data_IF_338641286597
#
_entry.id   IF_338641286597
#
_cell.length_a   1.000
_cell.length_b   1.000
_cell.length_c   1.000
_cell.angle_alpha   90.00
_cell.angle_beta   90.00
_cell.angle_gamma   90.00
#
_symmetry.space_group_name_H-M   'P 1'
#
loop_
_entity.id
_entity.type
_entity.pdbx_description
1 polymer ?
#
# COMPACT_ATOMS: atom_id res chain seq x y z
N UNK A 1 -28.21 -5.32 13.01
CA UNK A 1 -27.19 -4.25 13.88
C UNK A 1 -27.80 -3.78 14.77
N UNK A 2 -27.37 -3.11 15.96
CA UNK A 2 -28.14 -2.23 17.00
C UNK A 2 -27.98 -1.30 16.64
N UNK A 3 -29.57 -0.68 16.54
CA UNK A 3 -29.69 0.83 16.42
C UNK A 3 -29.19 1.78 17.51
N UNK A 4 -28.24 2.56 17.03
CA UNK A 4 -27.69 3.23 17.44
C UNK A 4 -28.45 4.42 17.42
N UNK A 5 -28.90 5.25 18.35
CA UNK A 5 -29.37 7.15 18.00
C UNK A 5 -28.38 8.01 17.63
N UNK A 6 -28.67 8.71 16.98
CA UNK A 6 -27.86 9.94 16.33
C UNK A 6 -28.04 10.68 17.35
N UNK A 7 -26.71 11.28 17.63
CA UNK A 7 -25.76 11.54 18.92
C UNK A 7 -26.71 13.13 18.48
N UNK A 8 -26.84 13.96 19.75
CA UNK A 8 -26.95 15.07 19.78
C UNK A 8 -25.80 16.48 20.05
N UNK A 9 -25.43 17.38 19.50
CA UNK A 9 -24.39 18.15 19.97
C UNK A 9 -24.31 18.18 21.68
N UNK A 10 -24.70 18.19 22.30
CA UNK A 10 -24.96 18.24 23.59
C UNK A 10 -24.77 16.64 24.38
N UNK A 11 -24.14 15.59 23.43
CA UNK A 11 -23.73 14.61 23.94
C UNK A 11 -22.26 14.35 23.98
N UNK A 12 -22.05 13.35 24.75
CA UNK A 12 -20.09 13.02 24.84
C UNK A 12 -19.71 12.49 23.19
N UNK A 13 -18.62 13.25 22.97
CA UNK A 13 -17.90 12.42 21.94
C UNK A 13 -17.83 10.91 21.65
N UNK A 14 -17.15 10.27 22.99
CA UNK A 14 -17.86 8.99 23.16
C UNK A 14 -19.35 7.88 22.04
N UNK A 15 -20.31 8.69 22.46
CA UNK A 15 -21.58 8.85 21.74
C UNK A 15 -21.53 8.94 20.14
N UNK A 16 -20.64 9.92 19.70
CA UNK A 16 -20.70 9.97 18.41
C UNK A 16 -19.46 9.07 18.10
N UNK A 17 -18.44 8.64 18.02
CA UNK A 17 -17.78 7.43 18.08
C UNK A 17 -18.72 5.90 18.21
N UNK A 18 -19.37 5.72 19.38
CA UNK A 18 -20.55 4.69 18.65
C UNK A 18 -21.26 4.45 17.54
N UNK A 19 -21.42 5.65 17.44
CA UNK A 19 -22.41 6.29 16.47
C UNK A 19 -21.76 6.05 14.91
N UNK A 20 -20.58 6.45 15.21
CA UNK A 20 -19.61 5.95 13.49
C UNK A 20 -19.86 4.37 13.28
N UNK A 21 -19.52 3.77 14.76
CA UNK A 21 -18.64 2.52 14.72
C UNK A 21 -19.91 1.39 14.19
N UNK A 22 -21.42 1.36 14.65
CA UNK A 22 -22.39 1.27 14.25
C UNK A 22 -22.91 1.72 12.71
N UNK A 23 -22.45 2.69 12.03
CA UNK A 23 -22.99 3.37 10.46
C UNK A 23 -22.78 2.25 9.97
N UNK A 24 -23.46 2.10 8.57
CA UNK A 24 -23.30 1.76 7.24
C UNK A 24 -22.04 2.49 6.40
N UNK A 25 -21.87 3.43 6.98
CA UNK A 25 -20.67 3.70 6.31
C UNK A 25 -19.11 3.10 7.20
N UNK A 26 -19.06 2.94 8.33
CA UNK A 26 -18.41 1.83 9.03
C UNK A 26 -18.51 0.59 8.51
N UNK A 27 -19.73 -0.14 8.49
CA UNK A 27 -19.83 -1.40 7.44
C UNK A 27 -19.56 -1.84 6.04
N UNK A 28 -19.47 -0.91 5.30
CA UNK A 28 -18.32 -0.75 3.93
C UNK A 28 -16.86 -0.81 3.81
N UNK A 29 -16.44 -0.57 5.03
CA UNK A 29 -15.02 -0.69 5.05
C UNK A 29 -14.87 -2.17 5.18
N UNK A 30 -13.35 -2.35 4.73
CA UNK A 30 -12.46 -3.90 4.86
C UNK A 30 -12.55 -4.32 5.92
N UNK A 31 -12.29 -5.59 6.84
CA UNK A 31 -12.25 -5.89 7.87
C UNK A 31 -11.38 -5.69 8.67
N UNK A 32 -10.16 -5.17 8.19
CA UNK A 32 -8.91 -4.66 8.51
C UNK A 32 -8.66 -3.25 8.74
N UNK A 33 -9.98 -1.86 7.75
CA UNK A 33 -9.81 -0.92 7.77
C UNK A 33 -10.91 -0.95 9.19
N UNK A 34 -12.12 -2.01 9.69
CA UNK A 34 -12.60 -1.54 10.89
C UNK A 34 -11.50 -1.92 11.99
N UNK A 35 -10.91 -2.95 12.11
CA UNK A 35 -10.07 -2.95 12.98
C UNK A 35 -8.85 -2.01 13.29
N UNK A 36 -8.57 -1.47 12.54
CA UNK A 36 -7.93 -0.18 11.99
C UNK A 36 -8.18 1.06 13.07
N UNK A 37 -9.59 1.33 12.32
CA UNK A 37 -10.54 2.45 12.75
C UNK A 37 -11.04 2.47 14.31
N UNK A 38 -11.64 1.11 15.06
CA UNK A 38 -11.72 0.68 16.60
C UNK A 38 -10.22 1.20 16.99
N UNK A 39 -9.31 0.62 16.39
CA UNK A 39 -8.21 0.93 17.55
C UNK A 39 -7.68 2.23 17.68
N UNK A 40 -7.74 3.30 16.66
CA UNK A 40 -7.86 4.64 16.37
C UNK A 40 -8.76 5.39 17.10
N UNK A 41 -9.90 5.05 16.74
CA UNK A 41 -11.44 5.40 17.90
C UNK A 41 -11.28 5.40 19.29
N UNK A 42 -10.72 3.94 19.42
CA UNK A 42 -10.36 4.30 20.95
C UNK A 42 -9.53 4.81 21.88
N UNK A 43 -8.34 4.88 21.30
CA UNK A 43 -7.78 6.13 21.32
C UNK A 43 -7.75 7.56 21.46
N UNK A 44 -8.70 8.12 20.42
CA UNK A 44 -9.16 9.29 20.44
C UNK A 44 -10.62 9.22 21.67
N UNK A 45 -11.53 8.20 21.78
CA UNK A 45 -12.27 8.25 23.33
C UNK A 45 -11.56 7.69 24.56
N UNK A 46 -10.29 7.86 24.82
CA UNK A 46 -9.20 7.67 26.06
C UNK A 46 -8.96 9.59 25.56
N UNK A 47 -8.57 10.16 24.98
CA UNK A 47 -8.16 11.18 25.05
C UNK A 47 -9.35 12.17 25.40
N UNK A 48 -10.31 12.19 24.56
CA UNK A 48 -11.12 13.31 24.48
C UNK A 48 -12.97 12.90 24.51
N UNK A 49 -12.99 11.45 24.35
CA UNK A 49 -14.31 10.79 24.73
C UNK A 49 -15.52 11.12 25.93
N UNK A 50 -15.03 11.71 26.92
CA UNK A 50 -15.78 12.55 28.10
C UNK A 50 -16.47 13.55 27.56
N UNK A 51 -15.65 14.17 26.75
CA UNK A 51 -15.85 15.85 26.39
C UNK A 51 -17.65 15.74 25.53
N UNK A 52 -17.80 17.04 25.95
CA UNK A 52 -19.58 17.24 25.22
C UNK A 52 -18.56 17.76 23.43
N UNK A 53 -19.50 17.27 22.39
CA UNK A 53 -19.71 17.46 21.46
C UNK A 53 -19.20 19.13 20.74
N UNK A 54 -20.13 19.91 21.07
CA UNK A 54 -20.01 21.09 20.75
C UNK A 54 -19.06 21.59 21.49
N UNK A 55 -18.35 21.47 22.76
CA UNK A 55 -17.47 22.02 23.06
C UNK A 55 -15.98 21.82 22.90
N UNK A 56 -16.04 21.09 21.84
CA UNK A 56 -14.65 20.25 21.39
C UNK A 56 -14.06 21.50 20.50
N UNK A 57 -13.69 22.02 20.75
CA UNK A 57 -12.09 23.58 20.26
C UNK A 57 -10.90 22.72 19.48
N UNK A 58 -10.72 23.47 18.31
CA UNK A 58 -9.45 23.11 18.25
C UNK A 58 -8.19 22.86 18.83
N UNK A 59 -8.42 23.96 19.66
CA UNK A 59 -7.10 23.74 21.01
C UNK A 59 -7.03 22.36 21.54
N UNK A 60 -8.46 21.96 21.97
CA UNK A 60 -8.49 21.10 22.65
C UNK A 60 -7.86 19.61 21.95
N UNK A 61 -8.06 19.71 20.62
CA UNK A 61 -7.85 18.93 19.73
C UNK A 61 -6.06 18.56 19.25
N UNK A 62 -5.49 19.69 19.29
CA UNK A 62 -4.13 20.39 19.17
C UNK A 62 -3.60 19.22 20.37
N UNK A 63 -3.83 19.66 21.79
CA UNK A 63 -3.27 18.99 22.76
C UNK A 63 -3.31 17.52 22.73
N UNK A 64 -4.33 17.09 22.04
CA UNK A 64 -4.71 15.65 22.09
C UNK A 64 -3.41 14.86 21.11
N UNK A 65 -3.86 15.81 19.91
CA UNK A 65 -2.98 14.94 18.65
C UNK A 65 -1.30 15.12 19.16
N UNK A 66 -1.16 16.83 19.64
CA UNK A 66 0.31 16.21 20.14
C UNK A 66 1.27 15.29 21.38
N UNK A 67 -0.04 14.76 22.11
CA UNK A 67 -0.11 13.65 22.97
C UNK A 67 -0.05 12.52 21.99
N UNK A 68 -0.83 12.24 21.05
CA UNK A 68 -0.71 11.10 20.03
C UNK A 68 0.48 11.10 19.13
N UNK A 69 1.28 11.84 19.17
CA UNK A 69 2.07 12.13 18.15
C UNK A 69 3.26 11.79 19.09
N UNK A 70 3.19 12.11 20.72
CA UNK A 70 4.51 11.74 21.70
C UNK A 70 4.68 10.62 21.85
N UNK A 71 3.37 9.98 22.32
CA UNK A 71 3.25 8.80 22.73
C UNK A 71 3.24 7.50 21.41
N UNK A 72 3.00 7.89 20.02
CA UNK A 72 2.75 6.89 19.11
C UNK A 72 3.35 7.11 17.70
N UNK A 73 4.18 8.38 17.64
CA UNK A 73 4.67 9.31 16.47
C UNK A 73 3.86 9.66 15.71
N UNK A 74 4.72 10.06 15.08
CA UNK A 74 3.94 11.56 13.86
C UNK A 74 3.07 10.71 13.02
N UNK A 75 3.14 9.47 12.17
CA UNK A 75 2.32 8.63 11.37
C UNK A 75 0.94 8.35 12.29
N UNK A 76 0.97 7.85 13.12
CA UNK A 76 -0.16 7.43 13.55
C UNK A 76 -1.26 8.16 14.50
N UNK A 77 -0.29 9.47 15.08
CA UNK A 77 -1.06 10.95 14.92
C UNK A 77 -2.06 10.97 14.11
N UNK A 78 -1.17 11.73 13.18
CA UNK A 78 -1.75 11.44 11.40
C UNK A 78 -3.08 11.06 11.23
N UNK A 79 -2.85 9.38 11.52
CA UNK A 79 -4.01 8.64 11.07
C UNK A 79 -5.21 8.58 11.94
N UNK A 80 -4.79 8.68 13.30
CA UNK A 80 -5.79 8.87 14.47
C UNK A 80 -6.54 10.35 14.03
N UNK A 81 -5.82 11.09 13.50
CA UNK A 81 -6.84 12.47 12.87
C UNK A 81 -7.92 12.24 11.79
N UNK A 82 -6.97 11.60 10.97
CA UNK A 82 -7.87 11.33 9.98
C UNK A 82 -9.04 10.14 9.68
N UNK A 83 -9.03 9.17 10.68
CA UNK A 83 -10.19 8.47 11.41
C UNK A 83 -10.95 9.41 11.93
N UNK A 84 -10.41 9.79 12.99
CA UNK A 84 -11.42 11.25 13.58
C UNK A 84 -12.18 12.06 12.48
N UNK A 85 -11.43 12.52 11.70
CA UNK A 85 -12.21 13.17 11.00
C UNK A 85 -13.24 12.76 10.07
N UNK A 86 -13.43 11.67 9.90
CA UNK A 86 -14.23 10.96 9.13
C UNK A 86 -15.08 10.77 9.94
N UNK A 87 -15.20 10.11 10.95
CA UNK A 87 -16.23 10.20 12.11
C UNK A 87 -17.29 11.15 12.33
N UNK A 88 -16.24 12.27 12.12
CA UNK A 88 -17.05 13.54 11.99
C UNK A 88 -17.45 14.25 11.14
N UNK A 89 -17.19 13.74 10.21
CA UNK A 89 -17.82 14.28 8.64
C UNK A 89 -18.81 13.62 8.50
N UNK A 90 -19.06 12.09 8.83
CA UNK A 90 -20.20 11.54 8.91
C UNK A 90 -21.17 11.78 9.69
N UNK A 91 -21.12 12.08 10.79
CA UNK A 91 -22.27 12.93 12.22
C UNK A 91 -22.67 14.45 11.42
N UNK A 92 -21.50 14.82 11.01
CA UNK A 92 -21.98 16.18 9.98
C UNK A 92 -22.96 16.13 9.22
N UNK A 93 -22.92 15.01 8.46
CA UNK A 93 -23.70 14.30 7.22
C UNK A 93 -24.89 14.24 7.85
N UNK A 94 -25.26 13.95 9.25
CA UNK A 94 -26.54 13.58 9.32
C UNK A 94 -27.25 14.87 10.97
N UNK A 95 -26.77 16.51 10.58
CA UNK A 95 -26.56 17.41 10.89
C UNK A 95 -26.71 17.46 12.62
N UNK A 96 -25.73 16.40 13.01
CA UNK A 96 -24.98 16.38 14.58
C UNK A 96 -24.47 17.75 14.64
N UNK A 97 -23.76 18.32 13.59
CA UNK A 97 -23.32 19.62 13.79
C UNK A 97 -22.65 20.09 12.53
N UNK A 98 -22.14 21.65 12.62
CA UNK A 98 -22.59 22.25 11.24
C UNK A 98 -21.03 22.38 10.61
N UNK A 99 -19.61 22.19 11.88
CA UNK A 99 -18.53 21.92 11.13
C UNK A 99 -17.42 21.16 11.64
N UNK A 100 -16.75 20.79 11.58
CA UNK A 100 -15.37 19.76 11.68
C UNK A 100 -14.00 20.88 11.87
N UNK A 101 -14.45 20.63 13.90
CA UNK A 101 -13.06 21.28 14.34
C UNK A 101 -11.88 20.52 14.15
N UNK A 102 -11.54 18.97 14.14
CA UNK A 102 -10.80 18.22 13.35
C UNK A 102 -9.87 18.66 12.38
N UNK A 103 -10.44 19.56 11.05
CA UNK A 103 -9.89 20.07 9.99
C UNK A 103 -8.44 20.82 10.04
N UNK A 104 -8.90 21.70 11.78
CA UNK A 104 -7.95 22.67 12.09
C UNK A 104 -6.94 21.96 12.98
N UNK A 105 -6.59 21.00 13.23
CA UNK A 105 -5.76 20.11 13.55
C UNK A 105 -4.20 20.50 13.17
N UNK A 106 -3.41 21.12 13.57
CA UNK A 106 -1.80 20.83 12.75
C UNK A 106 -1.41 19.80 12.73
N UNK A 107 -0.49 19.27 11.63
CA UNK A 107 0.19 17.92 11.42
C UNK A 107 1.03 18.39 11.37
N UNK A 108 2.22 17.55 11.70
CA UNK A 108 3.70 17.32 11.85
C UNK A 108 3.59 16.00 10.60
N UNK A 109 4.81 16.75 9.51
CA UNK A 109 5.36 16.40 8.82
C UNK A 109 6.39 15.50 8.84
N UNK A 110 6.41 14.15 8.45
CA UNK A 110 7.85 13.38 8.46
C UNK A 110 8.84 13.51 7.27
N UNK A 111 9.54 14.33 7.21
CA UNK A 111 10.27 13.99 5.62
C UNK A 111 11.36 12.59 5.94
N UNK A 112 10.71 11.34 5.16
CA UNK A 112 11.78 10.85 5.00
C UNK A 112 11.98 10.27 3.27
N UNK A 113 13.52 10.01 3.66
CA UNK A 113 14.17 9.46 2.30
C UNK A 113 13.31 8.57 1.79
N UNK A 114 12.72 8.70 0.45
CA UNK A 114 12.32 7.61 -0.34
C UNK A 114 12.84 6.46 -1.14
N UNK A 115 13.89 5.51 0.01
CA UNK A 115 14.53 4.39 -0.74
C UNK A 115 14.07 3.73 -2.12
N UNK A 116 14.92 3.69 -2.83
CA UNK A 116 14.02 3.07 -4.42
C UNK A 116 15.44 2.18 -4.12
N UNK A 117 14.95 0.69 -4.72
CA UNK A 117 15.75 -0.46 -5.77
C UNK A 117 16.84 0.46 -6.83
N UNK A 118 17.14 -0.42 -6.60
CA UNK A 118 18.08 0.02 -8.20
C UNK A 118 17.98 -1.49 -8.97
N UNK A 119 18.03 -1.26 -10.21
CA UNK A 119 18.57 -3.07 -10.93
C UNK A 119 19.80 -3.74 -10.85
N UNK A 120 20.56 -3.33 -9.65
CA UNK A 120 21.97 -4.19 -9.08
C UNK A 120 21.59 -4.77 -8.30
N UNK A 121 20.62 -4.08 -7.16
CA UNK A 121 19.80 -4.60 -6.04
C UNK A 121 19.12 -5.52 -5.63
N UNK A 122 18.39 -5.46 -7.11
CA UNK A 122 16.65 -6.63 -7.39
C UNK A 122 17.58 -8.02 -8.02
N UNK A 123 18.82 -7.72 -8.52
CA UNK A 123 19.49 -8.36 -9.12
C UNK A 123 20.16 -9.27 -8.13
N UNK A 124 20.73 -8.90 -6.94
CA UNK A 124 21.55 -9.62 -6.09
C UNK A 124 20.37 -10.07 -4.90
N UNK A 125 19.55 -9.45 -4.97
CA UNK A 125 18.20 -9.95 -4.50
C UNK A 125 17.80 -11.54 -4.61
N UNK A 126 17.40 -11.12 -5.79
CA UNK A 126 16.71 -12.32 -6.40
C UNK A 126 17.79 -13.73 -6.65
N UNK A 127 19.20 -13.33 -6.92
CA UNK A 127 20.25 -14.22 -7.35
C UNK A 127 20.54 -15.36 -5.34
N UNK A 128 19.89 -14.59 -4.76
CA UNK A 128 20.24 -14.53 -3.35
C UNK A 128 18.90 -15.56 -2.98
N UNK A 129 17.59 -15.07 -3.02
CA UNK A 129 16.55 -15.87 -2.57
C UNK A 129 16.49 -16.73 -3.55
N UNK A 130 16.84 -17.14 -4.98
CA UNK A 130 16.55 -18.34 -5.62
C UNK A 130 18.13 -19.48 -5.42
N UNK A 131 19.05 -19.06 -4.52
CA UNK A 131 20.07 -20.02 -4.26
C UNK A 131 19.62 -21.12 -3.02
N UNK A 132 18.20 -20.66 -2.78
CA UNK A 132 18.04 -21.10 -1.12
C UNK A 132 16.36 -21.82 -1.75
N UNK A 133 16.13 -22.84 -1.41
CA UNK A 133 14.68 -23.12 -1.25
C UNK A 133 13.85 -22.49 -0.55
N UNK A 134 13.90 -21.99 0.55
CA UNK A 134 13.45 -21.76 1.65
C UNK A 134 12.65 -20.02 1.31
N UNK A 135 13.74 -19.22 0.26
CA UNK A 135 13.20 -17.96 -0.11
C UNK A 135 12.91 -18.06 -1.42
N UNK A 136 12.65 -18.83 -2.25
CA UNK A 136 12.06 -19.08 -3.85
C UNK A 136 10.86 -18.37 -3.62
N UNK A 137 10.09 -18.57 -2.72
CA UNK A 137 8.81 -17.97 -3.09
C UNK A 137 8.62 -16.30 -2.72
N UNK A 138 9.37 -15.91 -1.98
CA UNK A 138 9.77 -15.09 -1.53
C UNK A 138 10.61 -14.16 -2.95
N UNK A 139 11.62 -15.00 -3.31
CA UNK A 139 12.26 -14.73 -4.53
C UNK A 139 11.00 -14.10 -5.40
N UNK A 140 10.15 -14.91 -5.69
CA UNK A 140 9.23 -14.91 -6.97
C UNK A 140 7.88 -13.63 -6.46
N UNK A 141 7.62 -13.45 -5.26
CA UNK A 141 7.00 -12.58 -4.73
C UNK A 141 7.63 -11.31 -5.19
N UNK A 142 8.61 -10.98 -4.82
CA UNK A 142 9.45 -9.80 -5.19
C UNK A 142 9.79 -10.26 -6.67
N UNK A 143 10.15 -10.77 -7.69
CA UNK A 143 10.53 -10.94 -8.81
C UNK A 143 8.86 -10.18 -9.84
N UNK A 144 8.08 -10.90 -9.40
CA UNK A 144 6.40 -10.68 -9.77
C UNK A 144 6.00 -8.88 -9.72
N UNK A 145 6.34 -8.77 -8.28
CA UNK A 145 6.21 -7.02 -7.71
C UNK A 145 7.08 -6.15 -8.28
N UNK A 146 8.55 -6.58 -8.72
CA UNK A 146 9.43 -5.65 -9.66
C UNK A 146 9.09 -5.81 -10.96
N UNK A 147 8.91 -6.51 -11.64
CA UNK A 147 8.66 -6.80 -13.26
C UNK A 147 7.45 -6.24 -13.51
N UNK A 148 6.74 -6.42 -12.84
CA UNK A 148 5.10 -6.19 -13.11
C UNK A 148 4.84 -5.01 -12.43
N UNK A 149 5.55 -4.16 -11.70
CA UNK A 149 5.02 -3.01 -10.92
C UNK A 149 3.96 -3.35 -10.30
N UNK A 150 3.46 -4.42 -9.53
CA UNK A 150 2.67 -5.02 -8.96
C UNK A 150 2.41 -4.57 -7.70
N UNK A 151 1.35 -4.73 -6.21
CA UNK A 151 1.85 -5.14 -5.19
C UNK A 151 2.10 -6.20 -4.30
N UNK A 152 2.80 -6.34 -3.96
CA UNK A 152 3.58 -7.78 -3.13
C UNK A 152 2.17 -8.33 -2.38
N UNK A 153 1.30 -7.63 -1.69
CA UNK A 153 -0.18 -7.78 -0.93
C UNK A 153 -0.63 -8.55 -2.62
N UNK A 154 -0.82 -8.51 -3.51
CA UNK A 154 -1.29 -9.29 -4.45
C UNK A 154 -0.61 -10.09 -5.38
N UNK A 155 0.85 -10.40 -5.33
CA UNK A 155 1.47 -11.07 -5.80
C UNK A 155 1.61 -12.54 -4.82
N UNK A 156 1.53 -12.19 -3.39
CA UNK A 156 1.53 -13.16 -2.55
C UNK A 156 0.35 -13.91 -3.14
N UNK A 157 -0.72 -13.49 -2.88
CA UNK A 157 -2.35 -14.22 -3.16
C UNK A 157 -2.20 -14.41 -4.94
N UNK A 158 -1.74 -14.55 -6.01
CA UNK A 158 -1.70 -14.80 -7.13
C UNK A 158 -1.61 -16.66 -7.03
N UNK A 159 -3.11 -16.86 -7.82
CA UNK A 159 -3.00 -18.42 -8.13
C UNK A 159 -2.98 -18.42 -9.93
N UNK A 160 -2.35 -19.55 -10.07
CA UNK A 160 -2.11 -20.70 -11.03
C UNK A 160 -2.60 -19.59 -12.42
N UNK A 161 -4.30 -20.07 -11.86
CA UNK A 161 -5.65 -19.33 -13.06
C UNK A 161 -5.31 -18.40 -13.23
N UNK A 162 -5.42 -17.37 -12.88
CA UNK A 162 -4.47 -15.91 -13.02
C UNK A 162 -3.10 -15.55 -14.53
N UNK A 163 -2.14 -16.85 -14.81
CA UNK A 163 -1.04 -17.14 -15.28
C UNK A 163 -1.31 -18.23 -16.76
N UNK A 164 -1.39 -17.69 -18.06
CA UNK A 164 -0.94 -18.53 -18.95
C UNK A 164 0.81 -18.50 -19.24
N UNK A 165 1.17 -19.93 -18.42
CA UNK A 165 2.51 -19.96 -19.08
C UNK A 165 2.74 -20.39 -20.22
N UNK A 166 2.18 -20.94 -21.36
CA UNK A 166 2.00 -21.39 -22.55
C UNK A 166 2.34 -19.72 -23.50
N UNK A 167 1.43 -19.05 -23.14
CA UNK A 167 1.46 -17.72 -23.83
C UNK A 167 2.84 -16.37 -23.31
N UNK A 168 2.96 -16.96 -21.83
CA UNK A 168 3.65 -15.91 -21.13
C UNK A 168 2.71 -14.77 -20.82
N UNK A 169 1.94 -15.15 -20.58
CA UNK A 169 0.72 -13.91 -20.30
C UNK A 169 -0.14 -13.85 -18.24
N UNK A 170 -0.12 -13.06 -17.91
CA UNK A 170 -0.58 -12.98 -17.14
C UNK A 170 -2.06 -11.91 -17.11
N UNK A 171 -3.24 -11.87 -16.24
CA UNK A 171 -4.33 -11.50 -16.06
C UNK A 171 -4.62 -11.51 -14.45
N UNK A 172 -4.98 -10.01 -13.97
CA UNK A 172 -4.86 -10.23 -12.47
C UNK A 172 -6.30 -9.17 -12.34
N UNK A 173 -6.98 -9.38 -11.40
CA UNK A 173 -8.00 -8.33 -10.81
C UNK A 173 -7.75 -8.02 -9.51
N UNK A 174 -6.99 -6.78 -9.55
CA UNK A 174 -6.23 -6.05 -8.22
C UNK A 174 -6.91 -6.04 -7.33
N UNK A 175 -6.54 -6.37 -5.59
CA UNK A 175 -7.19 -6.54 -4.45
C UNK A 175 -7.95 -5.59 -4.33
N UNK A 176 -7.09 -4.66 -3.84
CA UNK A 176 -7.80 -3.37 -3.40
C UNK A 176 -8.53 -2.00 -4.05
N UNK A 177 -8.29 -2.27 -5.38
CA UNK A 177 -9.60 -1.21 -6.61
C UNK A 177 -10.38 -2.21 -7.37
N UNK A 178 -10.05 -2.92 -7.44
CA UNK A 178 -10.77 -4.02 -8.63
C UNK A 178 -10.52 -3.69 -9.88
N UNK A 179 -8.84 -3.20 -9.89
CA UNK A 179 -8.72 -2.66 -11.61
C UNK A 179 -7.96 -4.14 -12.42
N UNK A 180 -8.46 -4.22 -13.23
CA UNK A 180 -7.82 -5.48 -14.39
C UNK A 180 -6.85 -5.30 -15.02
N UNK A 181 -5.74 -5.77 -14.88
CA UNK A 181 -4.45 -5.74 -15.57
C UNK A 181 -3.97 -6.92 -16.28
N UNK A 182 -3.54 -6.80 -17.82
CA UNK A 182 -3.26 -7.87 -18.42
C UNK A 182 -1.76 -7.50 -19.06
N UNK A 183 -0.96 -8.42 -17.91
CA UNK A 183 0.73 -8.21 -18.52
C UNK A 183 1.34 -9.50 -19.12
N UNK A 184 2.35 -9.00 -19.86
CA UNK A 184 3.56 -10.06 -20.76
C UNK A 184 4.00 -10.54 -19.47
N UNK A 185 4.37 -11.88 -19.49
CA UNK A 185 5.30 -12.44 -18.36
C UNK A 185 7.01 -12.06 -19.14
N UNK A 186 8.30 -11.44 -18.89
CA UNK A 186 9.09 -12.12 -19.51
C UNK A 186 9.83 -13.57 -19.42
N UNK A 187 10.24 -13.32 -20.07
CA UNK A 187 10.62 -15.12 -20.69
C UNK A 187 11.65 -15.66 -19.24
N UNK A 188 12.76 -14.32 -18.22
CA UNK A 188 13.25 -15.17 -17.44
C UNK A 188 12.16 -15.30 -16.10
N UNK A 189 11.28 -14.21 -15.69
CA UNK A 189 10.02 -14.54 -14.89
C UNK A 189 9.63 -15.85 -15.32
N UNK A 190 9.08 -16.03 -16.84
CA UNK A 190 8.40 -17.27 -17.24
C UNK A 190 8.98 -18.51 -16.88
N UNK A 191 10.47 -18.74 -17.17
CA UNK A 191 11.00 -19.92 -16.90
C UNK A 191 10.75 -20.37 -15.62
N UNK A 192 11.09 -19.40 -14.68
CA UNK A 192 11.24 -19.40 -13.19
C UNK A 192 9.73 -19.47 -12.57
N UNK A 193 8.42 -19.50 -13.44
CA UNK A 193 7.35 -19.70 -12.96
C UNK A 193 6.87 -20.96 -13.10
N UNK A 194 7.42 -21.51 -14.70
CA UNK A 194 7.41 -23.04 -14.94
C UNK A 194 7.92 -23.74 -14.00
N UNK A 195 9.16 -23.46 -13.86
CA UNK A 195 9.68 -24.50 -12.52
C UNK A 195 8.95 -24.34 -10.99
N UNK A 196 8.73 -23.20 -10.56
CA UNK A 196 7.74 -23.21 -9.55
C UNK A 196 6.78 -24.25 -9.62
N UNK A 197 5.78 -24.24 -10.95
CA UNK A 197 4.40 -24.70 -11.01
C UNK A 197 4.92 -26.33 -11.19
N UNK A 198 6.25 -27.21 -11.31
CA UNK A 198 6.63 -28.71 -11.37
C UNK A 198 6.74 -28.84 -10.33
N UNK A 199 6.56 -27.84 -9.16
CA UNK A 199 6.97 -28.36 -7.70
C UNK A 199 5.64 -27.79 -6.69
N UNK A 200 5.04 -26.76 -7.25
CA UNK A 200 3.44 -26.66 -6.98
C UNK A 200 2.68 -26.33 -6.94
N UNK A 201 2.48 -26.87 -8.80
CA UNK A 201 1.08 -26.69 -9.55
C UNK A 201 0.15 -27.57 -9.03
N UNK A 202 0.23 -28.52 -8.00
CA UNK A 202 -1.19 -29.02 -7.48
C UNK A 202 -1.76 -28.61 -6.67
N UNK A 203 -1.33 -27.39 -6.08
CA UNK A 203 -2.44 -26.49 -5.32
C UNK A 203 -2.26 -24.92 -5.98
N UNK A 204 -3.25 -23.94 -5.33
CA UNK A 204 -3.70 -23.15 -6.06
C UNK A 204 -2.84 -21.41 -6.01
N UNK A 205 -1.65 -21.79 -5.13
CA UNK A 205 -0.74 -20.33 -5.19
C UNK A 205 0.41 -20.29 -5.85
N UNK A 206 0.78 -19.57 -6.58
CA UNK A 206 1.69 -19.24 -7.47
C UNK A 206 3.37 -19.28 -5.90
N UNK A 207 3.21 -18.81 -5.69
CA UNK A 207 4.03 -18.20 -4.34
C UNK A 207 4.03 -18.81 -3.20
N UNK A 208 3.25 -20.31 -2.70
CA UNK A 208 3.19 -20.68 -1.22
C UNK A 208 4.00 -20.46 -0.42
N UNK A 209 3.52 -20.32 0.85
CA UNK A 209 4.42 -20.74 2.07
C UNK A 209 4.61 -22.45 2.22
N UNK A 210 5.74 -23.11 2.44
CA UNK A 210 5.47 -24.16 2.98
C UNK A 210 6.02 -24.60 4.61
N UNK A 211 4.88 -25.09 5.50
CA UNK A 211 5.54 -25.29 6.33
C UNK A 211 5.72 -27.01 6.57
N UNK A 212 7.28 -26.95 6.91
CA UNK A 212 7.82 -28.23 7.35
C UNK A 212 7.07 -29.29 8.35
N UNK A 213 6.92 -28.49 8.89
CA UNK A 213 6.59 -28.65 10.89
C UNK A 213 4.76 -29.88 10.29
N UNK A 214 3.90 -29.19 9.30
CA UNK A 214 2.82 -29.63 9.21
C UNK A 214 2.17 -30.12 7.73
N UNK A 215 2.94 -30.20 6.92
CA UNK A 215 3.20 -30.36 5.32
C UNK A 215 2.09 -29.98 4.55
N UNK A 216 1.89 -28.76 5.41
CA UNK A 216 0.34 -27.87 4.83
C UNK A 216 1.49 -26.82 3.74
N UNK A 217 0.82 -26.59 2.66
CA UNK A 217 1.04 -25.33 1.55
C UNK A 217 -0.24 -24.47 1.81
N UNK A 218 0.23 -22.96 1.86
CA UNK A 218 -0.30 -22.04 2.50
C UNK A 218 -0.31 -20.62 1.85
N UNK A 219 -0.96 -19.85 1.01
CA UNK A 219 -0.29 -18.22 0.96
C UNK A 219 0.23 -17.56 2.37
N UNK A 220 1.25 -16.96 2.25
CA UNK A 220 1.67 -16.22 3.25
C UNK A 220 0.40 -14.53 3.58
N UNK A 221 0.69 -15.28 4.86
CA UNK A 221 0.16 -13.86 5.47
C UNK A 221 0.79 -12.54 5.30
N UNK A 222 -0.39 -11.31 5.68
CA UNK A 222 0.59 -10.18 5.57
C UNK A 222 1.47 -9.59 5.96
N UNK A 223 1.96 -9.85 7.28
CA UNK A 223 3.08 -9.52 8.11
C UNK A 223 3.91 -10.31 7.91
N UNK A 224 3.92 -11.63 7.28
CA UNK A 224 5.07 -12.72 6.81
C UNK A 224 6.20 -12.56 6.06
N UNK A 225 5.98 -11.73 4.95
CA UNK A 225 6.57 -11.31 4.00
C UNK A 225 7.97 -10.32 4.07
N UNK A 226 7.15 -9.44 5.82
CA UNK A 226 8.35 -8.40 5.19
C UNK A 226 9.75 -9.10 6.31
N UNK A 227 9.37 -9.67 7.28
CA UNK A 227 10.65 -10.27 7.86
C UNK A 227 11.90 -11.38 7.01
N UNK A 228 10.84 -11.73 6.23
CA UNK A 228 11.47 -12.67 5.32
C UNK A 228 12.43 -11.92 3.86
N UNK A 229 11.47 -11.22 3.54
CA UNK A 229 12.37 -10.17 2.91
C UNK A 229 13.85 -9.67 3.27
N UNK A 230 13.70 -9.05 4.95
CA UNK A 230 14.56 -8.70 5.50
C UNK A 230 15.83 -9.40 5.61
N UNK A 231 15.42 -11.26 6.25
CA UNK A 231 16.62 -12.13 5.94
C UNK A 231 17.34 -12.69 4.59
N UNK A 232 16.21 -12.03 3.45
CA UNK A 232 17.34 -12.23 2.75
C UNK A 232 18.13 -11.22 1.99
N UNK A 233 17.45 -10.24 2.75
CA UNK A 233 18.54 -8.55 2.43
C UNK A 233 19.87 -8.49 3.12
N UNK A 234 19.46 -9.62 4.35
CA UNK A 234 20.86 -9.52 5.14
C UNK A 234 21.50 -10.65 4.70
N UNK A 235 21.29 -11.39 4.44
CA UNK A 235 21.74 -12.54 3.22
C UNK A 235 22.69 -12.09 2.33
N UNK A 236 21.78 -11.25 1.65
CA UNK A 236 22.60 -10.43 0.72
C UNK A 236 23.47 -9.34 0.66
N UNK A 237 23.77 -8.74 1.66
CA UNK A 237 24.56 -7.92 2.17
C UNK A 237 23.64 -6.59 1.95
N UNK A 238 22.53 -6.43 1.83
CA UNK A 238 21.48 -5.12 1.17
C UNK A 238 20.98 -4.49 2.08
N UNK A 239 20.66 -2.92 2.24
CA UNK A 239 20.17 -2.09 2.74
C UNK A 239 18.64 -2.35 3.06
N UNK A 240 18.44 -2.96 4.46
CA UNK A 240 16.85 -2.87 5.09
C UNK A 240 15.75 -2.01 4.47
N UNK A 241 16.15 -0.81 4.24
CA UNK A 241 15.60 0.19 3.80
C UNK A 241 14.68 -0.10 2.61
N UNK A 242 15.36 -1.14 2.04
CA UNK A 242 14.56 -1.68 0.43
C UNK A 242 13.05 -2.15 1.04
N UNK A 243 12.26 -1.86 0.72
CA UNK A 243 10.87 -2.65 1.22
C UNK A 243 10.33 -2.93 0.13
N UNK A 244 9.65 -4.04 -0.09
CA UNK A 244 8.77 -4.66 -0.32
C UNK A 244 7.55 -3.57 -1.11
N UNK A 245 7.07 -2.21 -0.76
CA UNK A 245 6.31 -1.54 -1.05
C UNK A 245 7.30 -0.47 -2.00
N UNK A 246 8.78 -0.43 -1.63
CA UNK A 246 9.02 0.53 -3.04
C UNK A 246 9.55 -0.11 -3.74
N UNK A 247 9.75 -1.29 -4.55
CA UNK A 247 9.01 -2.04 -5.59
C UNK A 247 8.71 -1.84 -6.76
N UNK A 248 6.99 -1.49 -6.42
CA UNK A 248 6.02 -1.18 -7.45
C UNK A 248 6.94 0.32 -8.13
N UNK A 249 7.26 1.32 -6.63
CA UNK A 249 7.72 2.60 -7.10
C UNK A 249 8.75 2.57 -7.99
N UNK A 250 9.91 1.51 -7.71
CA UNK A 250 10.89 0.84 -8.67
C UNK A 250 10.42 1.38 -9.70
N UNK A 251 9.93 0.44 -9.85
CA UNK A 251 9.06 -0.23 -11.44
C UNK A 251 8.60 1.08 -12.23
N UNK A 252 7.47 2.12 -11.53
CA UNK A 252 7.08 3.04 -12.30
C UNK A 252 7.76 3.93 -12.38
N UNK A 253 9.22 4.05 -11.84
CA UNK A 253 9.97 5.34 -11.91
C UNK A 253 11.11 4.87 -13.01
N UNK A 254 10.83 3.68 -13.25
CA UNK A 254 12.14 3.15 -14.46
C UNK A 254 11.26 3.73 -15.65
N UNK A 255 9.64 2.92 -15.22
CA UNK A 255 8.83 2.78 -16.68
C UNK A 255 8.81 4.49 -17.41
N UNK A 256 8.82 5.54 -16.11
CA UNK A 256 8.85 7.05 -16.16
C UNK A 256 10.51 7.55 -17.07
N UNK A 257 11.85 6.78 -16.53
CA UNK A 257 13.04 7.14 -16.67
C UNK A 257 13.02 6.61 -17.88
N UNK A 258 12.13 5.20 -18.66
CA UNK A 258 12.53 4.91 -19.62
C UNK A 258 10.92 6.05 -20.94
N UNK A 259 11.06 6.93 -20.58
CA UNK A 259 9.37 7.93 -21.72
C UNK A 259 8.66 7.29 -21.81
N UNK A 260 8.04 6.14 -21.12
CA UNK A 260 6.99 5.43 -21.21
C UNK A 260 5.58 6.32 -20.67
N UNK A 261 4.65 6.49 -21.65
CA UNK A 261 3.46 7.80 -21.52
C UNK A 261 2.96 7.38 -20.25
N UNK A 262 1.75 8.27 -19.52
CA UNK A 262 1.51 8.06 -18.47
C UNK A 262 0.21 6.62 -18.46
N UNK A 263 -0.54 6.58 -19.99
CA UNK A 263 -1.50 5.44 -19.86
C UNK A 263 -1.01 4.37 -19.91
N UNK A 264 -0.03 3.74 -20.32
CA UNK A 264 1.24 3.39 -20.46
C UNK A 264 1.29 2.21 -19.01
N UNK A 265 1.86 3.16 -18.48
CA UNK A 265 2.40 2.87 -16.71
C UNK A 265 0.86 2.53 -16.07
N UNK A 266 -0.14 3.64 -16.29
CA UNK A 266 -1.47 2.95 -15.32
C UNK A 266 -2.00 1.46 -15.91
N UNK A 267 -1.62 1.48 -17.16
CA UNK A 267 -2.27 -0.07 -17.93
C UNK A 267 -1.69 -1.12 -17.01
N UNK A 268 -0.04 -0.73 -17.07
CA UNK A 268 0.78 -1.81 -16.01
C UNK A 268 0.60 -2.04 -15.05
N UNK A 269 0.38 -0.96 -13.80
CA UNK A 269 0.01 -0.85 -12.94
C UNK A 269 -1.17 -0.81 -12.13
N UNK A 270 -1.98 -0.61 -13.40
CA UNK A 270 -3.52 -0.71 -12.64
C UNK A 270 -4.47 0.43 -11.88
N UNK A 271 -3.22 1.61 -11.96
CA UNK A 271 -3.47 2.94 -11.51
C UNK A 271 -4.86 3.66 -12.31
N UNK A 272 -6.20 3.55 -11.55
CA UNK A 272 -7.22 4.27 -11.80
C UNK A 272 -7.23 5.84 -12.30
N UNK A 273 -6.24 6.72 -11.22
CA UNK A 273 -6.37 7.89 -11.20
C UNK A 273 -4.81 8.34 -11.53
N UNK A 274 -4.94 9.41 -12.68
CA UNK A 274 -3.02 9.63 -12.88
C UNK A 274 -2.58 10.81 -11.95
N UNK A 275 -2.98 11.08 -10.80
CA UNK A 275 -3.26 11.97 -9.59
C UNK A 275 -2.28 10.56 -8.64
N UNK A 276 -2.42 9.88 -8.65
CA UNK A 276 -1.31 8.44 -7.92
C UNK A 276 -0.66 8.43 -8.85
N UNK A 277 -0.26 8.49 -9.21
CA UNK A 277 1.18 8.60 -10.32
C UNK A 277 2.42 10.04 -9.39
N UNK A 278 1.69 10.99 -9.46
CA UNK A 278 2.18 12.40 -8.68
C UNK A 278 3.59 12.26 -7.86
N UNK A 279 3.78 10.92 -6.45
CA UNK A 279 4.60 10.75 -5.82
C UNK A 279 5.59 9.74 -6.46
N UNK A 280 5.35 9.82 -8.18
CA UNK A 280 6.29 9.09 -8.64
C UNK A 280 7.06 9.79 -9.72
N UNK A 281 6.34 10.83 -10.03
CA UNK A 281 6.83 12.15 -10.56
C UNK A 281 8.43 12.37 -10.04
N UNK A 282 9.61 12.76 -10.84
CA UNK A 282 10.48 13.33 -9.91
C UNK A 282 11.49 14.00 -11.22
N UNK A 283 11.69 15.01 -11.32
CA UNK A 283 12.29 15.83 -12.44
C UNK A 283 13.80 15.21 -12.62
N UNK A 284 13.77 14.56 -13.63
CA UNK A 284 15.46 14.14 -14.09
C UNK A 284 15.96 14.67 -14.51
N UNK A 285 16.99 15.04 -15.08
CA UNK A 285 18.00 15.56 -16.12
C UNK A 285 17.62 15.30 -17.61
N UNK A 286 17.43 13.52 -17.17
CA UNK A 286 17.79 12.34 -18.25
C UNK A 286 15.75 12.94 -18.88
N UNK A 287 14.81 13.35 -18.00
CA UNK A 287 13.69 13.24 -19.23
C UNK A 287 13.35 14.96 -19.64
N UNK A 288 14.10 15.41 -18.89
CA UNK A 288 14.14 17.13 -19.53
C UNK A 288 14.69 16.74 -20.85
N UNK A 289 15.42 15.88 -21.13
CA UNK A 289 16.72 16.14 -22.19
C UNK A 289 16.00 15.39 -23.11
N UNK A 290 15.00 14.64 -23.12
CA UNK A 290 14.34 13.68 -23.93
C UNK A 290 13.15 14.58 -24.20
N UNK A 291 12.29 15.06 -23.06
CA UNK A 291 11.09 15.86 -23.84
C UNK A 291 12.20 17.42 -24.63
N UNK A 292 12.80 18.02 -24.28
CA UNK A 292 13.30 19.02 -25.03
C UNK A 292 13.81 18.34 -26.46
N UNK A 293 14.40 17.31 -26.92
CA UNK A 293 15.19 16.72 -28.15
C UNK A 293 13.93 16.05 -28.65
N UNK A 294 12.74 15.56 -28.41
CA UNK A 294 11.19 15.06 -29.04
C UNK A 294 10.45 16.63 -29.17
N UNK A 295 10.68 17.80 -28.83
CA UNK A 295 10.63 18.80 -29.68
C UNK A 295 11.20 19.87 -30.75
N UNK A 296 12.47 18.90 -30.97
CA UNK A 296 12.86 19.33 -31.92
C UNK A 296 14.15 20.38 -31.89
N UNK A 297 14.52 20.84 -30.77
CA UNK A 297 15.33 22.04 -30.60
C UNK A 297 16.63 21.15 -30.65
N UNK A 298 17.11 20.05 -31.44
CA UNK A 298 18.72 19.49 -31.66
C UNK A 298 18.89 19.95 -33.17
N UNK A 299 18.12 20.33 -33.72
CA UNK A 299 18.09 19.99 -35.38
C UNK A 299 18.35 21.34 -35.76
N UNK A 300 19.20 22.55 -35.26
CA UNK A 300 19.33 24.25 -35.55
C UNK A 300 20.77 24.24 -35.47
N UNK A 301 21.49 23.63 -35.36
CA UNK A 301 23.14 23.64 -35.82
C UNK A 301 23.46 22.53 -36.49
N UNK A 302 23.74 22.57 -37.62
CA UNK A 302 24.63 21.93 -38.86
C UNK A 302 24.57 22.84 -40.32
#
# INVERSE_FOLDING_TARGET
>A
MRKVKIPKATDKVSKLIDYYLHSPAFAKLSPRSQKDYEYHLARVNKSIGSKVIEDVTAGMLNKAYEKWEQDHGIRTANYTKSVLSRAWKYSMSKDVMRHNPVSLIETSTERRTKTKWDRASVKTFLTTAYSQWRWRSIGLIVHMAYDWGQRTGDMRTLTWDALDLDQCRMDLTQSKRGADVHLPISQNLCKMLREQHKDFGFQDYVAPKVSLDRGQVRRYGLNEIAPLINEVLDEANLPRELTAMSLRRTAVTEMMEAGVDLVGIMQVTGHVNPASLKPYMVNTFSGASRALAARGNDDEDS
#
